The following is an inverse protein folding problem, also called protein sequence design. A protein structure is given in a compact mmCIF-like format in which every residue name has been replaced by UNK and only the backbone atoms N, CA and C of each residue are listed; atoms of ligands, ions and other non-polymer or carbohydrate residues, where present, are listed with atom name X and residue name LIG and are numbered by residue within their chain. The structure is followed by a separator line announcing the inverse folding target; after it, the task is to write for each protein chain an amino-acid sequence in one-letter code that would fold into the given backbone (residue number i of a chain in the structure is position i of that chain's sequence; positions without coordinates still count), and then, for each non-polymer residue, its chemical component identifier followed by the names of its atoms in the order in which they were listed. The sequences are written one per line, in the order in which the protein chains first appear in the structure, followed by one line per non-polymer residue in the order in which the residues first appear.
data_IF_586883180837
#
_entry.id   IF_586883180837
#
_cell.length_a   1.000
_cell.length_b   1.000
_cell.length_c   1.000
_cell.angle_alpha   90.00
_cell.angle_beta   90.00
_cell.angle_gamma   90.00
#
_symmetry.space_group_name_H-M   'P 1'
#
loop_
_entity.id
_entity.type
_entity.pdbx_description
1 polymer ?
#
# COMPACT_ATOMS: atom_id res chain seq x y z
N UNK A 1 -17.20 -17.68 9.14
CA UNK A 1 -17.36 -17.73 7.66
C UNK A 1 -17.24 -15.87 7.05
N UNK A 2 -18.79 -14.97 7.50
CA UNK A 2 -18.13 -13.57 7.01
C UNK A 2 -16.77 -13.12 7.45
N UNK A 3 -16.53 -13.06 8.47
CA UNK A 3 -15.22 -12.02 9.13
C UNK A 3 -13.89 -12.71 8.53
N UNK A 4 -13.42 -13.75 7.81
CA UNK A 4 -12.61 -14.32 7.31
C UNK A 4 -12.54 -13.60 5.94
N UNK A 5 -13.73 -13.56 5.15
CA UNK A 5 -14.27 -12.93 4.09
C UNK A 5 -13.92 -11.67 3.92
N UNK A 6 -14.28 -10.93 5.06
CA UNK A 6 -14.22 -9.58 5.18
C UNK A 6 -12.68 -9.45 5.60
N UNK A 7 -11.94 -10.18 5.94
CA UNK A 7 -10.42 -10.08 5.79
C UNK A 7 -9.69 -10.57 5.07
N UNK A 8 -10.02 -11.38 3.88
CA UNK A 8 -9.40 -11.88 2.49
C UNK A 8 -9.62 -10.50 1.24
N UNK A 9 -11.09 -9.47 1.70
CA UNK A 9 -11.38 -8.79 0.56
C UNK A 9 -10.70 -7.69 1.10
N UNK A 10 -10.18 -7.25 2.69
CA UNK A 10 -9.59 -6.42 2.96
C UNK A 10 -7.87 -6.48 2.72
N UNK A 11 -6.85 -7.94 3.06
CA UNK A 11 -6.28 -7.81 2.30
C UNK A 11 -5.67 -7.67 1.15
N UNK A 12 -6.82 -8.18 0.37
CA UNK A 12 -6.47 -7.89 -1.39
C UNK A 12 -6.47 -6.43 -1.54
N UNK A 13 -7.82 -5.64 -1.04
CA UNK A 13 -8.40 -3.78 -1.62
C UNK A 13 -6.88 -3.12 -1.02
N UNK A 14 -6.14 -3.60 0.22
CA UNK A 14 -4.91 -2.92 0.53
C UNK A 14 -3.70 -3.12 -0.17
N UNK A 15 -3.58 -4.55 -0.82
CA UNK A 15 -2.54 -4.79 -1.69
C UNK A 15 -2.31 -4.47 -2.86
N UNK A 16 -3.93 -4.03 -3.47
CA UNK A 16 -4.14 -3.71 -4.55
C UNK A 16 -3.97 -1.71 -4.49
N UNK A 17 -3.99 -1.66 -3.45
CA UNK A 17 -4.55 -0.24 -3.43
C UNK A 17 -2.86 0.71 -2.87
N UNK A 18 -2.07 -0.21 -1.96
CA UNK A 18 -0.92 -0.11 -2.08
C UNK A 18 0.15 0.00 -3.35
N UNK A 19 0.15 -1.29 -4.52
CA UNK A 19 0.38 -1.50 -5.86
C UNK A 19 0.11 -0.17 -6.48
N UNK A 20 -1.07 -0.07 -6.73
CA UNK A 20 -1.46 1.38 -7.68
C UNK A 20 -0.92 2.54 -7.32
N UNK A 21 -1.55 3.03 -5.86
CA UNK A 21 -1.05 3.85 -5.37
C UNK A 21 0.40 4.86 -5.47
N UNK A 22 1.39 4.06 -4.95
CA UNK A 22 2.53 3.76 -5.19
C UNK A 22 3.04 4.13 -7.02
N UNK A 23 2.26 3.20 -7.69
CA UNK A 23 2.73 3.19 -9.48
C UNK A 23 1.96 4.93 -9.33
N UNK A 24 1.17 5.49 -9.23
CA UNK A 24 0.44 6.56 -9.00
C UNK A 24 1.19 7.64 -9.15
N UNK A 25 1.51 7.26 -7.45
CA UNK A 25 2.96 8.82 -7.14
C UNK A 25 3.74 9.00 -7.69
N UNK A 26 4.64 7.56 -8.19
CA UNK A 26 5.61 8.03 -9.21
C UNK A 26 5.42 8.01 -10.62
N UNK A 27 4.10 8.56 -10.66
CA UNK A 27 3.48 9.05 -12.43
C UNK A 27 3.32 8.50 -13.29
N UNK A 28 3.65 6.79 -12.86
CA UNK A 28 3.02 5.90 -14.10
C UNK A 28 1.90 6.03 -14.66
N UNK A 29 1.90 6.17 -15.92
CA UNK A 29 0.37 6.73 -16.75
C UNK A 29 -0.36 5.39 -16.55
N UNK A 30 -1.60 5.47 -16.14
CA UNK A 30 -2.64 4.09 -16.37
C UNK A 30 -2.85 3.94 -17.37
N UNK A 31 -2.22 3.61 -18.14
CA UNK A 31 -2.19 2.52 -19.65
C UNK A 31 -2.72 0.87 -19.59
N UNK A 32 -3.20 0.64 -20.05
CA UNK A 32 -3.57 -0.68 -20.40
C UNK A 32 -2.27 -1.72 -20.42
N UNK A 33 -1.32 -1.25 -20.55
CA UNK A 33 0.24 -2.04 -20.35
C UNK A 33 1.10 -1.99 -19.58
N UNK A 34 0.66 -0.23 -18.62
CA UNK A 34 1.23 -0.78 -17.44
C UNK A 34 0.15 -1.16 -16.49
N UNK A 35 -1.21 -1.00 -16.66
CA UNK A 35 -2.34 -1.36 -15.60
C UNK A 35 -1.90 -3.16 -15.89
N UNK A 36 -1.78 -3.42 -16.81
CA UNK A 36 -1.91 -5.04 -17.00
C UNK A 36 -0.34 -5.68 -15.79
N UNK A 37 0.83 -4.59 -16.45
CA UNK A 37 1.80 -5.18 -15.31
C UNK A 37 1.81 -4.97 -14.13
N UNK A 38 1.56 -3.98 -13.43
CA UNK A 38 1.16 -4.04 -12.07
C UNK A 38 -0.02 -4.77 -11.87
N UNK A 39 -1.17 -5.47 -12.56
CA UNK A 39 -2.03 -6.39 -12.11
C UNK A 39 -1.43 -7.62 -12.05
N UNK A 40 -0.50 -8.46 -12.94
CA UNK A 40 0.01 -9.37 -13.41
C UNK A 40 1.48 -9.30 -11.69
N UNK A 41 1.72 -8.17 -11.28
CA UNK A 41 2.60 -8.25 -10.15
C UNK A 41 2.07 -8.34 -8.78
N UNK A 42 0.60 -7.73 -9.13
CA UNK A 42 0.08 -7.77 -7.85
C UNK A 42 -0.68 -9.72 -7.39
N UNK A 43 -0.84 -10.11 -8.78
CA UNK A 43 -1.31 -11.54 -8.59
C UNK A 43 0.02 -12.51 -8.34
N UNK A 44 1.27 -12.30 -8.19
CA UNK A 44 2.56 -12.66 -8.22
C UNK A 44 3.01 -12.92 -6.66
N UNK A 45 2.62 -11.02 -6.53
CA UNK A 45 3.09 -10.81 -4.79
C UNK A 45 1.88 -12.00 -4.12
N UNK A 46 0.41 -11.64 -4.40
CA UNK A 46 -0.80 -12.40 -3.72
C UNK A 46 0.11 -14.14 -3.73
N UNK A 47 0.00 -14.78 -4.55
CA UNK A 47 0.30 -16.41 -4.70
C UNK A 47 1.95 -16.36 -3.77
N UNK A 48 2.74 -15.38 -4.03
CA UNK A 48 4.32 -15.54 -3.23
C UNK A 48 3.52 -15.43 -1.71
N UNK A 49 2.95 -14.42 -1.03
CA UNK A 49 2.81 -13.97 0.66
C UNK A 49 1.27 -15.43 0.75
N UNK A 50 0.69 -15.74 -0.03
CA UNK A 50 -0.08 -17.29 0.02
C UNK A 50 1.14 -18.32 0.33
N UNK A 51 1.72 -18.45 -0.38
CA UNK A 51 2.62 -19.39 -0.34
C UNK A 51 3.42 -19.83 0.81
N UNK A 52 3.85 -18.72 1.49
CA UNK A 52 4.99 -18.05 2.43
C UNK A 52 3.73 -18.17 3.64
N UNK A 53 2.76 -17.70 3.93
CA UNK A 53 1.53 -18.41 4.87
C UNK A 53 1.12 -19.50 4.99
N UNK A 54 1.53 -20.64 3.78
CA UNK A 54 1.27 -21.88 4.15
C UNK A 54 2.56 -22.53 4.74
N UNK A 55 3.79 -22.60 4.27
CA UNK A 55 4.80 -23.02 5.19
C UNK A 55 5.41 -22.51 6.54
N UNK A 56 5.06 -21.61 6.59
CA UNK A 56 5.41 -20.32 7.52
C UNK A 56 4.43 -19.99 8.74
N UNK A 57 3.17 -20.40 8.58
CA UNK A 57 1.99 -19.53 9.47
C UNK A 57 1.72 -18.22 9.48
N UNK A 58 0.75 -18.12 9.57
CA UNK A 58 0.22 -16.68 9.70
C UNK A 58 0.97 -15.06 10.45
N UNK A 59 1.48 -15.69 11.63
CA UNK A 59 2.00 -14.78 12.59
C UNK A 59 3.33 -14.32 12.19
N UNK A 60 4.56 -15.37 12.03
CA UNK A 60 5.64 -14.86 10.83
C UNK A 60 5.21 -14.55 9.68
N UNK A 61 4.58 -14.52 8.94
CA UNK A 61 4.25 -14.06 7.35
C UNK A 61 4.07 -13.03 7.69
N UNK A 62 2.78 -12.43 8.51
CA UNK A 62 2.56 -11.02 9.11
C UNK A 62 4.12 -10.01 9.26
N UNK A 63 4.62 -10.61 10.60
CA UNK A 63 5.71 -10.11 10.80
C UNK A 63 6.69 -9.76 9.35
N UNK A 64 6.99 -11.03 8.68
CA UNK A 64 7.52 -10.22 6.87
C UNK A 64 7.19 -10.08 6.17
N UNK A 65 5.72 -9.28 6.51
CA UNK A 65 4.76 -8.87 5.41
C UNK A 65 5.27 -7.56 4.66
N UNK A 66 5.87 -6.44 5.28
CA UNK A 66 7.14 -5.36 4.81
C UNK A 66 8.30 -5.91 4.04
N UNK A 67 8.66 -6.49 4.54
CA UNK A 67 9.91 -7.65 3.36
C UNK A 67 9.55 -8.10 2.63
N UNK A 68 8.42 -9.00 2.53
CA UNK A 68 7.77 -10.09 1.29
C UNK A 68 7.03 -9.07 0.23
N UNK A 69 6.42 -7.67 0.83
CA UNK A 69 5.61 -7.26 -0.15
C UNK A 69 5.88 -5.99 -0.77
N UNK A 70 6.64 -5.00 0.54
CA UNK A 70 6.94 -3.55 0.41
C UNK A 70 8.69 -3.99 -0.51
N UNK A 71 9.81 -4.42 -0.28
CA UNK A 71 10.71 -4.88 -0.95
C UNK A 71 10.26 -5.13 -2.43
N UNK A 72 9.33 -6.44 -2.67
CA UNK A 72 9.60 -6.42 -3.90
C UNK A 72 8.75 -5.76 -4.83
N UNK A 73 7.86 -4.85 -4.29
CA UNK A 73 7.22 -4.02 -5.13
C UNK A 73 8.66 -2.44 -5.50
N UNK A 74 9.45 -2.33 -4.20
CA UNK A 74 10.37 -1.34 -4.04
C UNK A 74 11.13 -1.56 -5.77
N UNK A 75 11.67 -2.40 -5.55
CA UNK A 75 12.54 -3.58 -6.48
C UNK A 75 11.67 -3.64 -7.93
N UNK A 76 10.55 -3.82 -8.01
CA UNK A 76 9.83 -3.74 -9.43
C UNK A 76 9.81 -2.18 -10.09
N UNK A 77 9.57 -1.43 -9.19
CA UNK A 77 9.14 -0.06 -9.41
C UNK A 77 10.87 0.41 -10.29
N UNK A 78 11.39 0.04 -9.34
CA UNK A 78 13.17 0.01 -9.66
C UNK A 78 13.60 -0.33 -10.70
N UNK A 79 13.52 -1.65 -11.29
CA UNK A 79 13.82 -2.41 -12.29
C UNK A 79 13.18 -2.17 -13.59
N UNK A 80 11.68 -2.23 -13.59
CA UNK A 80 10.83 -1.77 -14.78
C UNK A 80 11.04 -1.10 -15.31
N UNK A 81 10.53 0.22 -14.41
CA UNK A 81 10.46 1.14 -14.45
C UNK A 81 11.30 2.80 -14.55
N UNK A 82 12.58 2.29 -13.63
CA UNK A 82 13.93 2.56 -14.10
C UNK A 82 13.79 4.28 -13.23
N UNK A 83 13.05 4.06 -12.06
CA UNK A 83 13.21 5.48 -11.03
C UNK A 83 13.93 5.15 -10.52
N UNK A 84 14.30 6.47 -9.46
CA UNK A 84 15.39 6.09 -8.66
C UNK A 84 15.16 5.52 -7.24
N UNK A 85 15.78 4.52 -6.63
CA UNK A 85 15.84 3.96 -5.28
C UNK A 85 14.81 4.41 -4.26
N UNK A 86 15.02 5.55 -4.00
CA UNK A 86 14.70 7.06 -2.97
C UNK A 86 13.47 7.21 -3.52
N UNK A 87 13.00 7.35 -4.98
CA UNK A 87 11.58 8.05 -4.86
C UNK A 87 10.65 6.60 -5.21
N UNK A 88 11.29 5.57 -5.21
CA UNK A 88 10.38 4.15 -5.18
C UNK A 88 9.67 3.76 -3.60
N UNK A 89 10.93 4.09 -2.58
CA UNK A 89 10.68 4.52 -1.08
C UNK A 89 9.92 5.20 -0.90
N UNK A 90 9.86 6.19 -1.28
CA UNK A 90 9.29 7.36 -1.18
C UNK A 90 7.70 6.79 -1.31
N UNK A 91 7.52 6.66 -2.29
CA UNK A 91 6.08 6.27 -2.85
C UNK A 91 5.15 4.90 -2.30
N UNK A 92 6.55 4.17 -1.65
CA UNK A 92 5.85 2.73 -0.67
C UNK A 92 5.52 3.29 0.28
N UNK A 93 6.20 4.05 1.12
CA UNK A 93 6.15 4.39 2.45
C UNK A 93 4.78 5.69 2.39
N UNK A 94 4.69 6.42 1.14
CA UNK A 94 3.69 7.56 1.52
C UNK A 94 2.19 6.83 1.09
N UNK A 95 2.16 5.38 -0.04
CA UNK A 95 0.95 4.86 0.02
C UNK A 95 0.87 4.01 1.63
N UNK A 96 1.78 3.56 1.81
CA UNK A 96 1.46 2.87 3.34
C UNK A 96 0.96 3.34 3.88
N UNK A 97 1.23 5.20 4.38
CA UNK A 97 0.75 5.84 5.55
C UNK A 97 -0.78 6.48 5.13
N UNK A 98 -1.30 6.55 3.80
CA UNK A 98 -2.57 6.80 3.33
C UNK A 98 -2.89 5.39 3.94
N UNK A 99 -3.07 4.27 3.50
CA UNK A 99 -3.73 3.16 4.06
C UNK A 99 -3.71 3.00 5.45
N UNK A 100 -2.78 3.25 6.11
CA UNK A 100 -3.26 3.32 8.00
C UNK A 100 -3.53 4.63 8.04
N UNK A 101 -3.95 5.57 7.85
CA UNK A 101 -5.54 6.25 7.81
C UNK A 101 -6.80 5.68 7.95
N UNK A 102 -6.98 4.72 7.16
CA UNK A 102 -7.95 3.81 6.61
C UNK A 102 -7.83 3.05 8.09
N UNK A 103 -7.14 2.54 8.50
CA UNK A 103 -6.84 1.58 9.77
C UNK A 103 -6.85 2.49 11.13
N UNK A 104 -6.96 3.72 11.22
CA UNK A 104 -7.04 4.36 12.55
C UNK A 104 -8.19 4.77 12.36
N UNK A 105 -9.10 4.82 11.59
CA UNK A 105 -10.92 5.20 11.35
C UNK A 105 -11.79 3.62 11.59
N UNK A 106 -10.94 2.87 10.93
CA UNK A 106 -11.06 1.13 11.76
C UNK A 106 -11.16 0.68 12.82
N UNK A 107 -9.95 1.39 13.68
CA UNK A 107 -9.76 0.67 14.86
C UNK A 107 -10.54 1.72 15.75
N UNK A 108 -11.22 2.82 15.44
CA UNK A 108 -11.94 4.08 16.19
C UNK A 108 -13.54 3.45 15.85
N UNK A 109 -13.74 2.98 14.95
CA UNK A 109 -14.80 2.26 15.00
C UNK A 109 -14.97 0.88 15.73
N UNK A 110 -14.04 -0.08 15.76
CA UNK A 110 -14.13 -1.08 16.67
C UNK A 110 -14.22 -0.44 18.07
N UNK A 111 -13.29 0.48 18.64
CA UNK A 111 -13.35 1.04 19.87
C UNK A 111 -15.15 1.21 20.09
N UNK A 112 -15.28 1.57 19.35
CA UNK A 112 -16.56 2.42 19.71
C UNK A 112 -17.72 1.23 19.65
N UNK A 113 -18.00 0.29 18.53
CA UNK A 113 -18.71 -0.59 18.11
C UNK A 113 -18.22 -2.53 19.04
N UNK A 114 -17.32 -2.10 19.39
CA UNK A 114 -16.49 -3.47 20.34
C UNK A 114 -16.77 -5.19 19.13
N UNK A 115 -17.09 -4.59 17.70
CA UNK A 115 -17.22 -5.76 16.98
C UNK A 115 -16.84 -5.86 15.32
N UNK A 116 -15.83 -6.68 15.26
CA UNK A 116 -14.89 -6.80 14.26
C UNK A 116 -15.21 -6.76 12.99
N UNK A 117 -16.74 -7.01 12.87
CA UNK A 117 -17.11 -7.05 11.63
C UNK A 117 -17.36 -5.05 11.35
N UNK A 118 -17.43 -4.15 11.82
CA UNK A 118 -17.61 -2.87 12.04
C UNK A 118 -16.00 -2.27 11.88
N UNK A 119 -15.44 -3.17 12.32
CA UNK A 119 -13.60 -2.57 11.93
C UNK A 119 -13.61 -3.12 10.40
N UNK A 120 -13.73 -4.20 10.06
CA UNK A 120 -13.35 -4.51 8.27
C UNK A 120 -13.84 -3.79 7.78
N UNK A 121 -15.61 -3.84 7.31
CA UNK A 121 -16.27 -3.07 6.80
C UNK A 121 -15.61 -1.39 6.89
N UNK A 122 -16.05 -0.72 7.83
CA UNK A 122 -15.03 0.57 7.98
C UNK A 122 -13.94 0.90 7.11
N UNK A 123 -12.77 0.07 6.88
CA UNK A 123 -11.95 -0.03 6.61
C UNK A 123 -11.92 -0.85 5.30
N UNK A 124 -12.31 -1.45 4.73
CA UNK A 124 -12.87 -1.83 2.91
C UNK A 124 -13.09 -0.05 2.61
N UNK A 125 -14.36 0.48 3.21
CA UNK A 125 -15.10 2.01 2.88
C UNK A 125 -14.32 2.82 2.63
N UNK A 126 -13.29 2.89 4.15
CA UNK A 126 -12.45 4.49 4.22
C UNK A 126 -11.44 3.90 2.72
N UNK A 127 -10.77 2.67 2.91
CA UNK A 127 -10.17 2.68 1.41
C UNK A 127 -10.13 2.38 0.08
N UNK A 128 -11.21 2.53 -0.15
CA UNK A 128 -12.01 2.82 -1.37
C UNK A 128 -12.32 4.36 -1.33
N UNK A 129 -13.00 4.94 -0.33
CA UNK A 129 -12.79 6.28 -0.47
C UNK A 129 -11.16 7.12 -0.59
N UNK A 130 -10.45 6.64 0.43
CA UNK A 130 -9.46 7.38 0.16
C UNK A 130 -8.11 6.97 -1.56
N UNK A 131 -8.84 5.99 -1.67
CA UNK A 131 -8.64 5.13 -3.48
C UNK A 131 -8.58 5.95 -4.51
N UNK A 132 -10.05 6.80 -4.35
CA UNK A 132 -11.09 7.35 -5.27
C UNK A 132 -10.20 9.05 -5.05
N UNK A 133 -10.09 9.20 -4.02
CA UNK A 133 -9.48 10.93 -3.95
C UNK A 133 -7.94 10.62 -4.49
N UNK A 134 -6.97 9.93 -3.65
CA UNK A 134 -6.02 9.58 -4.54
C UNK A 134 -5.69 9.56 -5.88
N UNK A 135 -6.35 8.57 -6.59
CA UNK A 135 -6.56 8.60 -8.05
C UNK A 135 -7.04 10.11 -8.63
N UNK A 136 -7.86 10.23 -7.79
CA UNK A 136 -8.57 11.67 -9.14
C UNK A 136 -7.37 13.52 -8.18
N UNK A 137 -7.53 12.78 -7.52
CA UNK A 137 -6.20 13.99 -6.71
C UNK A 137 -4.58 14.12 -7.52
N UNK A 138 -4.18 12.61 -6.94
CA UNK A 138 -2.57 12.39 -7.20
C UNK A 138 -2.47 12.48 -8.69
N UNK A 139 -3.52 12.27 -9.39
CA UNK A 139 -3.36 12.23 -11.03
C UNK A 139 -2.74 13.53 -11.68
N UNK A 140 -3.72 14.59 -10.92
CA UNK A 140 -3.48 15.70 -11.27
C UNK A 140 -2.37 16.65 -10.64
N UNK A 141 -1.41 15.82 -9.86
CA UNK A 141 -0.59 16.90 -8.87
C UNK A 141 0.86 16.04 -8.98
N UNK A 142 0.89 14.98 -9.99
CA UNK A 142 2.03 13.65 -9.86
C UNK A 142 2.79 14.73 -10.71
N UNK A 143 3.17 14.77 -11.80
CA UNK A 143 3.85 15.37 -12.99
C UNK A 143 3.98 17.20 -12.17
N UNK A 144 3.92 17.78 -11.24
CA UNK A 144 4.43 18.91 -10.23
C UNK A 144 5.17 18.13 -9.58
N UNK A 145 4.90 17.45 -8.24
CA UNK A 145 5.40 17.01 -7.19
C UNK A 145 6.34 16.00 -7.29
N UNK A 146 6.86 15.43 -8.56
CA UNK A 146 8.02 14.42 -8.21
C UNK A 146 8.65 15.12 -9.23
N UNK A 147 8.84 15.72 -10.25
CA UNK A 147 9.47 17.00 -11.01
C UNK A 147 10.50 17.83 -9.74
N UNK A 148 9.93 17.89 -8.68
CA UNK A 148 10.86 18.83 -7.52
C UNK A 148 12.39 18.00 -7.51
N UNK A 149 13.31 19.08 -6.91
CA UNK A 149 14.11 18.43 -6.54
C UNK A 149 14.33 17.28 -5.23
N UNK A 150 15.44 16.53 -5.24
CA UNK A 150 15.57 15.10 -4.32
C UNK A 150 15.18 15.91 -3.04
N UNK A 151 15.70 17.26 -2.49
CA UNK A 151 15.96 17.53 -1.51
C UNK A 151 14.45 17.47 -0.83
N UNK A 152 13.46 18.28 -1.70
CA UNK A 152 12.17 18.17 -1.24
C UNK A 152 11.43 16.80 -1.04
N UNK A 153 11.82 16.11 -1.94
CA UNK A 153 11.30 14.75 -2.09
C UNK A 153 11.67 14.33 -0.87
N UNK A 154 13.16 13.95 -0.40
CA UNK A 154 13.02 13.51 1.12
C UNK A 154 12.47 14.04 2.08
N UNK A 155 12.35 15.49 2.58
CA UNK A 155 11.49 16.37 3.62
C UNK A 155 10.00 15.66 3.55
N UNK A 156 8.93 15.46 2.27
CA UNK A 156 8.32 14.48 2.08
C UNK A 156 8.05 13.19 2.69
N UNK A 157 9.00 12.48 2.53
CA UNK A 157 9.68 11.06 2.39
C UNK A 157 10.02 10.98 3.94
N UNK A 158 10.04 11.51 4.65
CA UNK A 158 10.69 11.33 5.94
C UNK A 158 9.72 11.59 7.05
N UNK A 159 8.26 11.78 6.56
CA UNK A 159 7.38 11.31 7.51
C UNK A 159 6.89 9.88 7.45
N UNK A 160 6.68 9.66 6.86
CA UNK A 160 6.17 8.11 5.98
C UNK A 160 7.20 7.48 6.63
N UNK A 161 8.23 7.77 6.01
CA UNK A 161 9.58 6.88 6.35
C UNK A 161 9.73 6.55 8.44
N UNK A 162 9.71 7.77 9.20
CA UNK A 162 9.59 7.45 10.15
C UNK A 162 8.36 6.53 10.44
N UNK A 163 7.48 7.09 10.53
CA UNK A 163 5.76 6.43 10.59
C UNK A 163 6.17 4.59 10.13
N UNK A 164 6.54 4.83 9.36
CA UNK A 164 7.03 2.83 8.92
C UNK A 164 8.07 1.90 9.73
N UNK A 165 8.84 2.99 10.67
CA UNK A 165 9.90 2.66 11.17
C UNK A 165 9.12 2.07 12.58
N UNK A 166 8.59 3.33 12.71
CA UNK A 166 7.23 3.21 14.19
C UNK A 166 6.94 2.30 14.18
N UNK A 167 5.93 2.11 13.22
CA UNK A 167 4.72 0.70 13.29
C UNK A 167 4.86 -0.46 13.12
N UNK A 168 6.65 -0.70 12.62
CA UNK A 168 7.01 -2.40 13.12
C UNK A 168 8.00 -2.53 13.87
N UNK A 169 8.96 -1.03 14.63
CA UNK A 169 9.73 -1.16 15.61
C UNK A 169 8.88 -2.13 16.65
N UNK A 170 7.57 -1.73 16.91
CA UNK A 170 6.42 -2.16 18.24
C UNK A 170 6.10 -3.15 18.22
#
# INVERSE_FOLDING_TARGET
MILQLLTGIHNLTTLLFGIFISAFFLGVKPIMKNFGKLLLFALVDVFFYWGINLFTGTAFANQLYPVLVHLPLILFLFLCYRYSLLSCCISVFSAYLCCQFSNWIGLSALTLTKNPVWYYSSRIAMTFITFFFLFKFVRRTTQTIFSKENKELVIIGFLPFIYYIFDYAS
#
